data_IF_037749891493
#
_entry.id   IF_037749891493
#
_cell.length_a   1.000
_cell.length_b   1.000
_cell.length_c   1.000
_cell.angle_alpha   90.00
_cell.angle_beta   90.00
_cell.angle_gamma   90.00
#
_symmetry.space_group_name_H-M   'P 1'
#
loop_
_entity.id
_entity.type
_entity.pdbx_description
1 polymer ?
#
# COMPACT_ATOMS: atom_id res chain seq x y z
N UNK A 1 -7.35 -57.49 -5.54
CA UNK A 1 -8.60 -57.89 -5.00
C UNK A 1 -9.46 -58.61 -6.32
N UNK A 2 -9.35 -59.11 -7.11
CA UNK A 2 -9.60 -60.12 -8.02
C UNK A 2 -9.38 -61.53 -8.23
N UNK A 3 -8.31 -62.14 -7.38
CA UNK A 3 -8.11 -63.19 -7.11
C UNK A 3 -8.85 -64.26 -6.14
N UNK A 4 -8.61 -63.09 -5.39
CA UNK A 4 -9.53 -64.02 -3.77
C UNK A 4 -10.95 -64.26 -4.14
N UNK A 5 -11.74 -63.50 -4.70
CA UNK A 5 -12.94 -63.56 -4.88
C UNK A 5 -13.58 -65.02 -5.91
N UNK A 6 -12.62 -65.21 -6.46
CA UNK A 6 -12.52 -66.60 -7.59
C UNK A 6 -11.93 -67.46 -6.45
N UNK A 7 -11.39 -67.59 -6.07
CA UNK A 7 -10.55 -68.67 -5.13
C UNK A 7 -11.28 -68.99 -4.26
N UNK A 8 -12.42 -68.90 -3.59
CA UNK A 8 -13.31 -68.99 -2.10
C UNK A 8 -14.13 -70.01 -3.03
N UNK A 9 -14.83 -69.94 -4.01
CA UNK A 9 -15.75 -70.44 -4.13
C UNK A 9 -15.54 -71.09 -5.30
N UNK A 10 -14.36 -71.43 -6.13
CA UNK A 10 -13.09 -72.22 -6.60
C UNK A 10 -13.01 -73.44 -5.26
N UNK A 11 -12.42 -73.32 -4.25
CA UNK A 11 -12.41 -74.33 -3.40
C UNK A 11 -12.79 -74.65 -2.78
N UNK A 12 -14.38 -73.95 -3.04
CA UNK A 12 -15.28 -74.78 -2.49
C UNK A 12 -15.91 -75.60 -3.81
N UNK A 13 -16.30 -75.57 -4.83
CA UNK A 13 -16.60 -76.14 -5.94
C UNK A 13 -15.40 -77.34 -6.63
N UNK A 14 -14.23 -77.07 -5.85
CA UNK A 14 -13.49 -78.59 -5.96
C UNK A 14 -13.83 -79.33 -5.14
N UNK A 15 -13.96 -78.88 -3.66
CA UNK A 15 -14.27 -79.78 -2.28
C UNK A 15 -15.24 -80.09 -2.84
N UNK A 16 -16.58 -80.00 -3.18
CA UNK A 16 -18.03 -80.29 -3.95
C UNK A 16 -17.58 -81.10 -5.02
N UNK A 17 -16.59 -81.08 -5.88
CA UNK A 17 -16.33 -81.94 -6.77
C UNK A 17 -16.12 -83.31 -6.26
N UNK A 18 -14.98 -83.28 -5.87
CA UNK A 18 -14.55 -84.30 -5.04
C UNK A 18 -14.92 -84.93 -4.42
N UNK A 19 -16.20 -84.66 -2.94
CA UNK A 19 -17.11 -85.03 -2.44
C UNK A 19 -17.80 -86.03 -3.39
N UNK A 20 -18.13 -85.45 -4.05
CA UNK A 20 -19.24 -86.07 -5.44
C UNK A 20 -18.71 -87.39 -5.91
N UNK A 21 -17.14 -87.18 -6.92
CA UNK A 21 -16.05 -88.33 -6.77
C UNK A 21 -16.00 -89.47 -6.47
N UNK A 22 -15.89 -88.85 -4.93
CA UNK A 22 -15.40 -90.20 -4.14
C UNK A 22 -16.96 -91.25 -3.70
N UNK A 23 -17.84 -90.32 -3.62
CA UNK A 23 -19.46 -90.78 -3.50
C UNK A 23 -19.67 -91.68 -4.41
N UNK A 24 -19.24 -91.15 -5.63
CA UNK A 24 -20.03 -92.23 -6.85
C UNK A 24 -19.06 -93.74 -7.14
N UNK A 25 -17.60 -93.49 -6.91
CA UNK A 25 -16.43 -94.45 -7.29
C UNK A 25 -16.06 -95.61 -5.85
N UNK A 26 -16.10 -94.98 -5.05
CA UNK A 26 -16.10 -95.87 -3.51
C UNK A 26 -16.94 -96.62 -3.09
N UNK A 27 -17.30 -97.97 -2.73
CA UNK A 27 -18.29 -98.31 -1.81
C UNK A 27 -18.85 -97.81 -0.66
N UNK A 28 -20.28 -97.59 -0.14
CA UNK A 28 -20.66 -97.02 0.67
C UNK A 28 -20.07 -97.02 1.81
N UNK A 29 -18.90 -97.61 2.69
CA UNK A 29 -18.44 -97.37 4.17
C UNK A 29 -17.68 -96.06 4.29
N UNK A 30 -16.58 -96.33 2.89
CA UNK A 30 -15.58 -95.16 2.60
C UNK A 30 -16.14 -93.52 2.25
N UNK A 31 -17.52 -93.82 1.87
CA UNK A 31 -18.30 -92.37 1.93
C UNK A 31 -18.71 -91.78 2.93
N UNK A 32 -19.15 -92.69 4.00
CA UNK A 32 -19.71 -92.33 4.88
C UNK A 32 -18.92 -91.35 6.43
N UNK A 33 -17.38 -92.08 5.92
CA UNK A 33 -16.46 -91.71 6.29
C UNK A 33 -15.92 -90.71 6.56
N UNK A 34 -16.23 -90.62 5.09
CA UNK A 34 -15.75 -89.29 4.58
C UNK A 34 -16.52 -88.01 4.46
N UNK A 35 -17.80 -88.31 4.40
CA UNK A 35 -18.98 -87.34 4.65
C UNK A 35 -18.86 -86.85 6.01
N UNK A 36 -18.32 -87.74 7.70
CA UNK A 36 -18.64 -87.22 9.02
C UNK A 36 -17.51 -86.70 8.67
N UNK A 37 -15.96 -86.34 7.95
CA UNK A 37 -15.18 -85.31 8.48
C UNK A 37 -15.73 -84.32 7.38
N UNK A 38 -16.06 -84.10 6.65
CA UNK A 38 -16.40 -82.98 5.54
C UNK A 38 -17.43 -82.17 5.95
N UNK A 39 -18.36 -83.03 6.75
CA UNK A 39 -19.16 -81.36 7.65
C UNK A 39 -18.34 -80.66 8.40
N UNK A 40 -17.84 -81.23 9.19
CA UNK A 40 -17.08 -80.57 10.49
C UNK A 40 -16.19 -79.21 9.61
N UNK A 41 -15.86 -79.46 8.70
CA UNK A 41 -14.58 -78.89 8.20
C UNK A 41 -15.30 -77.85 7.13
N UNK A 42 -16.57 -78.26 6.86
CA UNK A 42 -17.11 -76.97 6.42
C UNK A 42 -17.94 -75.96 6.86
N UNK A 43 -18.47 -76.72 8.19
CA UNK A 43 -18.98 -75.66 9.46
C UNK A 43 -17.65 -74.98 10.07
N UNK A 44 -16.42 -75.12 10.00
CA UNK A 44 -15.34 -74.60 10.56
C UNK A 44 -14.86 -73.25 9.55
N UNK A 45 -15.03 -73.91 8.09
CA UNK A 45 -14.52 -73.11 7.05
C UNK A 45 -15.65 -71.82 6.80
N UNK A 46 -16.75 -72.28 7.02
CA UNK A 46 -17.71 -71.37 7.31
C UNK A 46 -17.38 -70.10 8.44
N UNK A 47 -17.44 -70.56 9.23
CA UNK A 47 -17.10 -70.29 10.66
C UNK A 47 -15.94 -68.63 10.26
N UNK A 48 -14.79 -69.52 9.50
CA UNK A 48 -13.41 -68.64 9.44
C UNK A 48 -13.82 -67.44 8.43
N UNK A 49 -14.77 -67.82 7.19
CA UNK A 49 -15.13 -66.68 6.56
C UNK A 49 -16.11 -65.80 6.74
N UNK A 50 -16.91 -66.36 7.79
CA UNK A 50 -17.88 -65.43 8.80
C UNK A 50 -16.50 -64.34 9.37
N UNK A 51 -15.90 -65.11 10.21
CA UNK A 51 -15.23 -64.42 11.41
C UNK A 51 -14.28 -63.01 10.81
N UNK A 52 -13.67 -63.39 9.40
CA UNK A 52 -12.97 -62.68 8.84
C UNK A 52 -13.49 -61.60 7.87
N UNK A 53 -14.90 -61.73 7.56
CA UNK A 53 -15.90 -60.96 7.18
C UNK A 53 -16.22 -59.75 8.21
N UNK A 54 -16.47 -60.56 9.21
CA UNK A 54 -16.53 -59.19 10.24
C UNK A 54 -15.44 -58.80 11.00
N UNK A 55 -14.26 -59.39 11.06
CA UNK A 55 -12.75 -58.68 11.76
C UNK A 55 -12.53 -57.79 10.62
N UNK A 56 -12.36 -57.86 9.02
CA UNK A 56 -12.10 -56.77 8.31
C UNK A 56 -13.22 -55.97 8.28
N UNK A 57 -14.84 -56.15 8.38
CA UNK A 57 -15.39 -54.99 8.41
C UNK A 57 -15.48 -54.06 9.66
N UNK A 58 -15.34 -54.39 10.84
CA UNK A 58 -14.69 -53.91 11.66
C UNK A 58 -13.06 -52.82 11.79
N UNK A 59 -12.18 -53.69 10.96
CA UNK A 59 -11.02 -52.91 10.67
C UNK A 59 -10.93 -51.61 9.75
N UNK A 60 -12.47 -52.00 8.90
CA UNK A 60 -12.64 -50.90 7.94
C UNK A 60 -13.26 -49.78 8.87
N UNK A 61 -14.50 -50.38 9.63
CA UNK A 61 -15.08 -49.19 10.40
C UNK A 61 -14.02 -48.40 11.59
N UNK A 62 -13.45 -48.93 12.41
CA UNK A 62 -12.14 -48.34 12.37
C UNK A 62 -11.46 -47.31 12.32
N UNK A 63 -10.75 -47.22 11.22
CA UNK A 63 -10.20 -46.21 10.54
C UNK A 63 -11.04 -45.65 10.04
N UNK A 64 -12.25 -46.12 9.14
CA UNK A 64 -13.35 -44.68 8.77
C UNK A 64 -13.51 -43.81 10.20
N UNK A 65 -13.55 -44.60 11.62
CA UNK A 65 -13.72 -43.61 12.92
C UNK A 65 -12.32 -42.90 13.31
N UNK A 66 -11.39 -43.43 12.87
CA UNK A 66 -10.09 -42.87 13.21
C UNK A 66 -9.95 -41.37 12.58
N UNK A 67 -9.68 -41.66 11.11
CA UNK A 67 -9.85 -40.77 10.18
C UNK A 67 -10.92 -39.18 10.36
N UNK A 68 -12.17 -39.81 10.64
CA UNK A 68 -13.51 -38.66 10.87
C UNK A 68 -13.28 -38.30 12.28
N UNK A 69 -12.59 -38.87 13.20
CA UNK A 69 -11.97 -37.92 14.28
C UNK A 69 -11.08 -37.55 14.40
N UNK A 70 -9.59 -37.70 13.85
CA UNK A 70 -8.95 -36.88 13.06
C UNK A 70 -8.99 -35.53 12.81
N UNK A 71 -10.25 -35.93 11.56
CA UNK A 71 -10.17 -34.40 10.82
C UNK A 71 -10.95 -33.70 11.50
N UNK A 72 -11.67 -34.17 12.71
CA UNK A 72 -12.13 -32.99 13.72
C UNK A 72 -11.28 -32.60 14.40
N UNK A 73 -10.50 -33.14 14.86
CA UNK A 73 -9.60 -32.49 15.86
C UNK A 73 -8.49 -31.70 15.19
N UNK A 74 -8.34 -31.70 14.31
CA UNK A 74 -7.21 -31.05 13.03
C UNK A 74 -7.95 -29.80 12.98
N UNK A 75 -9.41 -29.96 12.59
CA UNK A 75 -10.22 -28.73 12.26
C UNK A 75 -9.91 -27.80 13.85
N UNK A 76 -10.56 -28.68 14.61
CA UNK A 76 -10.49 -28.09 16.16
C UNK A 76 -9.07 -27.22 16.73
N UNK A 77 -7.74 -27.61 15.94
CA UNK A 77 -6.84 -27.16 16.36
C UNK A 77 -6.43 -25.50 15.28
N UNK A 78 -6.96 -25.88 13.89
CA UNK A 78 -7.23 -24.70 13.22
C UNK A 78 -7.68 -23.58 13.73
N UNK A 79 -9.19 -24.17 13.80
CA UNK A 79 -9.85 -22.89 14.54
C UNK A 79 -8.96 -21.86 15.74
N UNK A 80 -8.78 -22.98 16.60
CA UNK A 80 -7.72 -22.38 18.19
C UNK A 80 -6.78 -21.57 17.40
N UNK A 81 -6.04 -21.40 16.17
CA UNK A 81 -5.07 -21.00 15.77
C UNK A 81 -5.58 -20.05 15.64
N UNK A 82 -6.53 -19.95 14.37
CA UNK A 82 -7.15 -18.49 13.71
C UNK A 82 -7.86 -17.24 15.15
N UNK A 83 -8.68 -18.10 16.25
CA UNK A 83 -8.55 -17.27 17.43
C UNK A 83 -7.79 -16.79 17.81
N UNK A 84 -6.25 -17.38 17.95
CA UNK A 84 -5.42 -16.86 18.58
C UNK A 84 -4.73 -15.46 18.24
N UNK A 85 -4.71 -15.99 16.26
CA UNK A 85 -4.30 -14.86 15.99
C UNK A 85 -5.21 -12.93 16.10
N UNK A 86 -6.77 -14.01 15.97
CA UNK A 86 -7.42 -12.65 16.17
C UNK A 86 -7.68 -12.02 17.58
N UNK A 87 -7.28 -12.49 18.64
CA UNK A 87 -7.05 -11.98 19.94
C UNK A 87 -5.14 -11.13 19.87
N UNK A 88 -4.36 -12.16 19.42
CA UNK A 88 -3.06 -11.45 19.89
C UNK A 88 -2.94 -10.46 18.47
N UNK A 89 -3.11 -10.26 17.76
CA UNK A 89 -2.73 -9.83 16.36
C UNK A 89 -3.90 -8.53 15.93
N UNK A 90 -4.96 -8.71 16.13
CA UNK A 90 -6.19 -7.89 16.03
C UNK A 90 -6.72 -7.43 17.16
N UNK A 91 -5.90 -8.24 18.32
CA UNK A 91 -6.51 -7.00 19.37
C UNK A 91 -8.82 -7.24 20.03
N UNK A 92 -8.83 -8.77 19.05
CA UNK A 92 -10.18 -9.02 18.40
C UNK A 92 -10.61 -9.90 19.73
N UNK A 93 -11.44 -9.70 20.37
CA UNK A 93 -11.74 -10.96 21.42
C UNK A 93 -12.33 -12.04 21.28
N UNK A 94 -11.59 -13.04 21.68
CA UNK A 94 -12.44 -14.71 21.04
C UNK A 94 -12.03 -15.54 22.69
N UNK A 95 -12.32 -14.75 23.03
CA UNK A 95 -11.75 -15.48 24.64
C UNK A 95 -13.58 -16.32 25.33
N UNK A 96 -14.54 -15.54 24.71
CA UNK A 96 -15.69 -16.62 25.05
C UNK A 96 -15.76 -17.70 24.19
N UNK A 97 -15.56 -17.91 22.82
CA UNK A 97 -15.14 -18.93 21.97
C UNK A 97 -14.21 -20.07 22.28
N UNK A 98 -13.14 -20.12 22.54
CA UNK A 98 -11.81 -20.26 23.35
C UNK A 98 -12.23 -21.08 24.34
N UNK A 99 -13.29 -20.85 25.49
CA UNK A 99 -13.93 -21.23 27.04
C UNK A 99 -15.01 -22.27 26.00
N UNK A 100 -15.49 -22.19 24.95
CA UNK A 100 -16.46 -22.94 24.36
C UNK A 100 -16.15 -24.26 23.76
N UNK A 101 -14.92 -23.79 23.12
CA UNK A 101 -14.24 -25.03 22.61
C UNK A 101 -13.40 -25.39 23.17
N UNK A 102 -13.40 -25.74 24.17
CA UNK A 102 -12.78 -26.69 25.31
C UNK A 102 -13.69 -27.70 26.15
N UNK A 103 -15.40 -27.41 25.56
CA UNK A 103 -16.13 -28.33 25.67
C UNK A 103 -15.45 -29.82 24.45
N UNK A 104 -15.48 -29.09 23.01
CA UNK A 104 -14.62 -29.94 22.05
C UNK A 104 -13.78 -30.77 22.44
N UNK A 105 -12.81 -29.96 22.86
CA UNK A 105 -11.40 -30.87 23.78
C UNK A 105 -12.00 -31.58 24.36
N UNK A 106 -12.90 -31.54 25.54
CA UNK A 106 -12.99 -32.54 25.98
C UNK A 106 -13.75 -34.19 25.52
N UNK A 107 -14.69 -33.64 25.11
CA UNK A 107 -15.39 -34.51 23.70
C UNK A 107 -14.64 -35.46 22.73
N UNK A 108 -13.80 -34.77 22.36
CA UNK A 108 -12.08 -35.63 21.68
C UNK A 108 -11.52 -36.62 22.53
N UNK A 109 -11.61 -35.96 23.93
CA UNK A 109 -10.39 -36.84 25.04
C UNK A 109 -11.83 -38.02 24.87
N UNK A 110 -12.63 -38.12 25.47
CA UNK A 110 -13.46 -38.96 25.32
C UNK A 110 -13.82 -40.15 24.39
N UNK A 111 -13.27 -39.53 22.92
CA UNK A 111 -13.61 -40.25 22.09
C UNK A 111 -11.98 -40.89 21.69
N UNK A 112 -11.16 -40.59 23.03
CA UNK A 112 -9.75 -40.90 22.55
C UNK A 112 -8.72 -40.11 22.18
N UNK A 113 -8.82 -39.04 21.42
CA UNK A 113 -8.35 -38.03 20.68
C UNK A 113 -7.81 -37.29 21.55
N UNK A 114 -6.46 -36.85 22.12
CA UNK A 114 -5.82 -35.87 22.28
C UNK A 114 -5.29 -34.90 21.74
N UNK A 115 -5.52 -33.55 21.89
CA UNK A 115 -5.07 -32.57 20.78
C UNK A 115 -4.84 -31.29 22.20
N UNK A 116 -3.20 -31.64 22.06
CA UNK A 116 -2.18 -30.89 23.20
C UNK A 116 -1.24 -30.59 21.80
N UNK A 117 -1.33 -29.94 20.87
CA UNK A 117 0.03 -29.55 20.26
C UNK A 117 0.30 -30.56 19.12
N UNK A 118 -0.03 -31.53 19.11
CA UNK A 118 -0.07 -32.59 18.28
C UNK A 118 -1.61 -33.25 18.86
N UNK A 119 -1.62 -34.28 17.51
CA UNK A 119 -2.76 -35.07 17.34
C UNK A 119 -2.32 -36.27 18.14
N UNK A 120 -2.87 -37.01 19.30
CA UNK A 120 -2.80 -38.37 19.47
C UNK A 120 -4.30 -39.54 19.56
N UNK A 121 -4.06 -40.36 19.35
CA UNK A 121 -5.30 -41.39 18.95
C UNK A 121 -5.13 -42.68 19.84
N UNK A 122 -5.67 -42.50 20.96
CA UNK A 122 -5.82 -44.40 21.76
C UNK A 122 -6.65 -44.79 20.90
N UNK A 123 -6.02 -45.97 20.15
CA UNK A 123 -6.76 -47.25 19.88
C UNK A 123 -7.59 -48.09 20.41
N UNK A 124 -7.73 -48.00 21.69
CA UNK A 124 -8.38 -48.72 22.56
C UNK A 124 -9.45 -48.19 23.13
N UNK A 125 -9.30 -46.71 23.03
CA UNK A 125 -10.57 -46.41 23.90
C UNK A 125 -11.50 -45.86 22.48
N UNK A 126 -10.68 -45.68 21.04
CA UNK A 126 -11.52 -45.64 19.64
C UNK A 126 -12.46 -47.02 19.31
N UNK A 127 -11.76 -47.84 20.01
CA UNK A 127 -12.48 -49.40 19.76
C UNK A 127 -13.77 -49.67 20.46
N UNK A 128 -14.22 -48.34 21.81
CA UNK A 128 -15.63 -48.56 22.22
C UNK A 128 -16.34 -47.00 21.93
N UNK A 129 -15.98 -46.48 20.91
CA UNK A 129 -17.00 -45.44 20.69
C UNK A 129 -17.77 -45.82 19.62
N UNK A 130 -18.97 -45.28 19.43
CA UNK A 130 -19.87 -45.03 18.55
C UNK A 130 -19.84 -43.87 17.64
N UNK A 131 -20.60 -44.55 16.36
CA UNK A 131 -20.60 -43.65 15.34
C UNK A 131 -21.20 -42.36 15.90
N UNK A 132 -22.87 -42.91 16.28
CA UNK A 132 -23.52 -41.62 17.23
C UNK A 132 -22.78 -40.65 18.07
N UNK A 133 -21.52 -40.84 18.79
CA UNK A 133 -20.77 -39.94 19.74
C UNK A 133 -19.49 -39.56 18.68
N UNK A 134 -19.35 -39.61 17.41
CA UNK A 134 -18.39 -38.73 16.57
C UNK A 134 -19.28 -37.68 15.80
N UNK A 135 -20.46 -38.13 15.58
CA UNK A 135 -21.57 -37.45 14.81
C UNK A 135 -22.17 -36.25 16.05
N UNK A 136 -22.03 -36.55 17.51
CA UNK A 136 -22.26 -35.63 18.42
C UNK A 136 -21.61 -34.81 18.32
N UNK A 137 -20.10 -35.34 18.72
CA UNK A 137 -18.60 -34.44 18.63
C UNK A 137 -19.05 -33.36 17.57
N UNK A 138 -18.84 -33.81 16.08
CA UNK A 138 -18.96 -33.14 15.23
C UNK A 138 -20.30 -31.86 15.05
N UNK A 139 -21.60 -32.19 15.56
CA UNK A 139 -22.12 -31.11 15.66
C UNK A 139 -22.11 -30.04 16.69
N UNK A 140 -21.77 -30.38 17.65
CA UNK A 140 -21.24 -29.83 18.85
C UNK A 140 -20.47 -28.90 18.57
N UNK A 141 -19.25 -29.34 17.56
CA UNK A 141 -17.80 -27.84 16.81
C UNK A 141 -18.67 -27.57 16.10
N UNK A 142 -19.86 -27.89 15.21
CA UNK A 142 -20.44 -27.03 14.28
C UNK A 142 -20.96 -25.99 15.07
N UNK A 143 -22.00 -26.65 15.78
CA UNK A 143 -22.62 -25.53 16.64
C UNK A 143 -22.34 -24.38 17.29
N UNK A 144 -21.39 -24.46 17.51
CA UNK A 144 -20.14 -23.80 18.44
C UNK A 144 -19.49 -22.86 17.65
N UNK A 145 -19.46 -23.25 16.42
CA UNK A 145 -18.69 -22.39 15.58
C UNK A 145 -20.12 -21.21 14.91
N UNK A 146 -21.08 -21.90 14.38
CA UNK A 146 -22.30 -21.34 14.01
C UNK A 146 -22.39 -20.04 14.67
N UNK A 147 -22.49 -20.23 16.16
CA UNK A 147 -22.76 -19.16 16.77
C UNK A 147 -21.59 -18.20 17.18
N UNK A 148 -20.71 -18.48 17.65
CA UNK A 148 -19.03 -17.57 18.23
C UNK A 148 -19.42 -16.70 16.25
N UNK A 149 -18.84 -17.43 14.93
CA UNK A 149 -18.32 -16.54 13.71
C UNK A 149 -19.41 -15.55 13.47
N UNK A 150 -20.81 -15.66 13.94
CA UNK A 150 -21.41 -14.30 13.77
C UNK A 150 -21.04 -13.10 14.83
N UNK A 151 -20.72 -13.42 15.79
CA UNK A 151 -20.03 -12.56 17.02
C UNK A 151 -18.49 -11.99 16.67
N UNK A 152 -17.68 -12.99 16.08
CA UNK A 152 -16.73 -12.79 15.46
C UNK A 152 -16.70 -11.79 14.08
N UNK A 153 -17.32 -12.17 13.11
CA UNK A 153 -17.78 -11.14 12.35
C UNK A 153 -18.08 -9.90 12.89
N UNK A 154 -18.72 -9.51 13.68
CA UNK A 154 -19.68 -8.27 14.13
C UNK A 154 -18.33 -7.81 14.65
N UNK A 155 -17.15 -8.49 15.89
CA UNK A 155 -16.61 -7.69 16.97
C UNK A 155 -15.39 -6.96 15.48
N UNK A 156 -14.99 -8.16 14.58
CA UNK A 156 -14.31 -7.76 13.33
C UNK A 156 -14.39 -6.58 12.25
N UNK A 157 -15.77 -6.48 12.16
CA UNK A 157 -16.30 -5.29 11.48
C UNK A 157 -16.54 -3.86 12.49
N UNK A 158 -16.30 -3.65 13.73
CA UNK A 158 -16.19 -3.04 14.55
C UNK A 158 -14.70 -2.56 14.52
N UNK A 159 -13.97 -3.27 14.64
CA UNK A 159 -12.42 -2.98 14.38
C UNK A 159 -11.75 -2.33 13.12
N UNK A 160 -12.68 -3.14 12.21
CA UNK A 160 -12.22 -2.45 10.52
C UNK A 160 -13.19 -1.36 10.59
N UNK A 161 -14.12 -0.72 11.24
CA UNK A 161 -14.65 0.42 11.18
C UNK A 161 -14.08 1.92 12.47
N UNK A 162 -13.09 1.05 13.40
CA UNK A 162 -12.05 1.86 13.93
C UNK A 162 -10.94 1.83 13.23
N UNK A 163 -10.29 1.14 12.59
CA UNK A 163 -9.24 1.59 11.91
C UNK A 163 -9.93 2.55 10.83
N UNK A 164 -10.93 2.42 9.92
CA UNK A 164 -11.30 3.47 8.89
C UNK A 164 -11.43 4.51 9.64
N UNK A 165 -11.47 4.82 10.72
CA UNK A 165 -12.04 6.08 11.44
C UNK A 165 -10.38 6.76 12.12
N UNK A 166 -9.39 6.12 12.10
CA UNK A 166 -8.35 6.79 12.63
C UNK A 166 -7.66 6.96 11.27
N UNK A 167 -7.55 6.33 10.35
CA UNK A 167 -7.15 6.65 8.81
C UNK A 167 -7.85 8.26 8.64
N UNK A 168 -8.84 7.78 8.55
CA UNK A 168 -9.54 9.39 8.03
C UNK A 168 -8.77 10.44 9.21
N UNK A 169 -8.77 10.19 10.67
CA UNK A 169 -8.69 11.20 11.53
C UNK A 169 -7.04 11.43 11.35
N UNK A 170 -6.29 10.63 11.13
CA UNK A 170 -4.91 11.18 10.05
C UNK A 170 -4.91 11.84 8.98
N UNK A 171 -5.83 11.53 8.36
CA UNK A 171 -6.25 12.60 6.63
C UNK A 171 -6.48 13.48 7.10
N UNK A 172 -7.68 14.22 7.72
CA UNK A 172 -8.04 15.41 8.58
C UNK A 172 -7.11 16.07 9.06
N UNK A 173 -6.33 15.07 10.00
CA UNK A 173 -5.25 16.01 10.88
C UNK A 173 -3.96 16.59 9.82
N UNK A 174 -3.85 16.06 8.43
CA UNK A 174 -2.70 16.54 7.71
C UNK A 174 -2.16 16.09 6.79
N UNK A 175 -2.31 14.53 6.84
CA UNK A 175 -1.84 13.65 6.20
C UNK A 175 -2.59 13.30 4.78
N UNK A 176 -2.16 14.30 3.67
CA UNK A 176 -3.23 13.92 2.66
C UNK A 176 -3.00 12.64 2.05
N UNK A 177 -2.09 12.12 1.83
CA UNK A 177 -1.59 11.63 0.84
C UNK A 177 -2.54 9.34 0.97
N UNK A 178 -3.35 9.95 2.28
CA UNK A 178 -3.74 8.20 2.41
C UNK A 178 -5.24 8.20 1.96
N UNK A 179 -5.80 9.20 1.26
CA UNK A 179 -6.82 9.23 0.34
C UNK A 179 -7.60 7.48 -0.33
N UNK A 180 -6.14 7.54 -1.42
CA UNK A 180 -6.17 5.69 -2.19
C UNK A 180 -6.77 5.20 -0.92
N UNK A 181 -5.60 4.77 0.58
CA UNK A 181 -6.15 3.57 1.51
C UNK A 181 -7.13 3.69 1.87
N UNK A 182 -7.86 5.05 1.97
CA UNK A 182 -9.01 4.87 2.76
C UNK A 182 -10.45 4.68 1.89
N UNK A 183 -9.92 5.15 0.35
CA UNK A 183 -11.00 4.56 -0.55
C UNK A 183 -11.35 3.26 -0.78
N UNK A 184 -9.91 2.58 -0.61
CA UNK A 184 -9.91 1.13 -0.72
C UNK A 184 -10.33 0.08 0.62
N UNK A 185 -10.22 0.69 1.60
CA UNK A 185 -10.70 -0.06 3.01
C UNK A 185 -12.30 0.44 2.78
N UNK A 186 -12.57 1.54 2.37
CA UNK A 186 -14.39 1.64 2.41
C UNK A 186 -14.71 1.32 1.77
N UNK A 187 -14.35 0.71 0.06
CA UNK A 187 -14.86 -0.49 -0.78
C UNK A 187 -14.90 -1.58 0.06
N UNK A 188 -13.84 -2.18 0.82
CA UNK A 188 -13.89 -3.42 1.57
C UNK A 188 -14.89 -3.85 2.65
N UNK A 189 -15.45 -2.44 3.05
CA UNK A 189 -16.42 -1.84 4.58
C UNK A 189 -17.70 -1.95 3.84
N UNK A 190 -17.58 -1.98 2.53
CA UNK A 190 -19.28 -1.63 2.00
C UNK A 190 -20.05 -2.53 2.01
N UNK A 191 -21.25 -2.68 2.58
CA UNK A 191 -22.51 -3.67 2.15
C UNK A 191 -22.86 -4.49 1.08
N UNK A 192 -21.51 -5.32 0.21
CA UNK A 192 -21.74 -5.48 -0.95
C UNK A 192 -21.31 -7.50 0.12
N UNK A 193 -22.89 -7.99 -0.26
CA UNK A 193 -22.49 -9.67 -0.31
C UNK A 193 -21.43 -10.21 -0.74
N UNK A 194 -20.47 -10.78 0.01
CA UNK A 194 -20.12 -12.18 0.03
C UNK A 194 -18.91 -12.81 0.85
N UNK A 195 -18.76 -11.83 2.21
CA UNK A 195 -18.20 -12.58 3.70
C UNK A 195 -18.44 -14.01 3.74
N UNK A 196 -18.34 -14.77 3.16
CA UNK A 196 -18.69 -16.17 4.05
C UNK A 196 -18.40 -16.08 5.51
N UNK A 197 -19.56 -16.49 6.43
CA UNK A 197 -19.23 -16.25 8.07
C UNK A 197 -18.49 -17.37 8.40
N UNK A 198 -17.10 -17.44 8.07
CA UNK A 198 -16.27 -19.11 8.18
C UNK A 198 -15.14 -18.31 8.78
N UNK A 199 -14.59 -18.66 9.70
CA UNK A 199 -13.25 -18.26 10.38
C UNK A 199 -12.01 -17.89 10.10
N UNK A 200 -11.73 -18.78 8.97
CA UNK A 200 -10.34 -18.45 7.72
C UNK A 200 -11.01 -17.30 6.84
N UNK A 201 -12.62 -17.31 6.27
CA UNK A 201 -12.24 -16.52 5.52
C UNK A 201 -12.40 -15.28 5.80
N UNK A 202 -12.93 -15.06 7.51
CA UNK A 202 -12.34 -13.89 8.40
C UNK A 202 -11.22 -13.55 8.67
N UNK A 203 -10.23 -14.43 8.25
CA UNK A 203 -8.96 -14.56 8.80
C UNK A 203 -8.39 -13.77 8.07
N UNK A 204 -8.45 -14.32 6.86
CA UNK A 204 -7.84 -13.61 5.42
C UNK A 204 -8.13 -12.45 5.11
N UNK A 205 -9.41 -11.98 5.33
CA UNK A 205 -10.03 -11.09 5.71
C UNK A 205 -9.10 -9.60 5.76
N UNK A 206 -9.13 -10.52 7.27
CA UNK A 206 -8.51 -9.55 8.56
C UNK A 206 -6.85 -9.27 8.14
N UNK A 207 -6.29 -9.94 7.35
CA UNK A 207 -4.93 -9.84 6.77
C UNK A 207 -5.18 -8.89 5.88
N UNK A 208 -6.12 -8.74 4.59
CA UNK A 208 -5.80 -8.11 3.87
C UNK A 208 -6.46 -6.81 4.44
N UNK A 209 -7.07 -6.19 5.80
CA UNK A 209 -7.43 -4.98 5.98
C UNK A 209 -6.31 -4.53 6.90
N UNK A 210 -5.38 -5.50 7.77
CA UNK A 210 -4.10 -5.08 8.19
C UNK A 210 -3.11 -4.72 7.41
N UNK A 211 -2.90 -5.33 6.35
CA UNK A 211 -2.34 -4.96 4.88
C UNK A 211 -2.09 -3.47 4.68
N UNK A 212 -3.50 -2.97 4.32
CA UNK A 212 -3.88 -2.17 3.61
C UNK A 212 -3.62 -0.70 5.10
N UNK A 213 -4.24 -0.85 5.98
CA UNK A 213 -3.65 -0.16 7.51
C UNK A 213 -2.70 -0.22 7.78
N UNK A 214 -1.24 -0.93 7.67
CA UNK A 214 -0.14 -0.94 7.59
C UNK A 214 0.79 -0.06 6.31
N UNK A 215 0.10 0.19 5.24
CA UNK A 215 -0.05 0.73 3.96
C UNK A 215 0.14 1.69 4.55
N UNK A 216 -1.20 2.63 4.74
CA UNK A 216 -1.68 3.74 4.95
C UNK A 216 -0.52 4.44 6.14
N UNK A 217 -0.34 3.22 7.20
CA UNK A 217 0.37 3.93 8.23
C UNK A 217 1.85 4.57 7.80
N UNK A 218 2.76 3.36 7.37
CA UNK A 218 3.73 3.71 6.52
C UNK A 218 4.15 5.03 5.50
N UNK A 219 3.37 5.19 5.12
CA UNK A 219 2.90 6.41 4.58
C UNK A 219 2.72 7.88 5.59
N UNK A 220 2.58 7.60 5.94
CA UNK A 220 1.42 8.37 7.34
C UNK A 220 3.16 8.81 7.79
N UNK A 221 3.86 7.72 8.15
CA UNK A 221 5.23 7.94 8.57
C UNK A 221 6.26 8.19 7.56
N UNK A 222 6.43 8.06 6.48
CA UNK A 222 7.49 8.49 5.72
C UNK A 222 6.89 10.15 5.28
N UNK A 223 5.73 10.59 5.61
CA UNK A 223 5.29 12.24 5.14
C UNK A 223 5.74 12.69 6.36
N UNK A 224 5.93 11.94 7.70
CA UNK A 224 6.36 12.26 9.19
C UNK A 224 7.66 13.14 8.86
N UNK A 225 8.36 12.17 8.34
CA UNK A 225 10.06 12.10 8.50
C UNK A 225 10.51 12.74 7.11
N UNK A 226 9.61 13.80 6.41
CA UNK A 226 9.83 14.59 5.26
C UNK A 226 9.53 15.95 6.24
N UNK A 227 8.42 15.55 6.66
CA UNK A 227 8.28 16.90 7.52
C UNK A 227 8.94 17.52 8.61
N UNK A 228 9.68 16.45 9.46
CA UNK A 228 10.42 16.40 10.22
C UNK A 228 11.60 17.41 9.80
N UNK A 229 11.88 16.61 8.73
CA UNK A 229 13.39 17.23 7.91
C UNK A 229 13.23 18.52 7.41
N UNK A 230 12.67 18.67 6.83
CA UNK A 230 11.58 20.20 6.42
C UNK A 230 11.78 20.96 7.63
N UNK A 231 11.40 20.91 9.35
CA UNK A 231 11.50 21.74 10.18
C UNK A 231 12.71 22.13 10.57
N UNK A 232 13.64 20.98 10.25
CA UNK A 232 14.89 21.35 10.91
C UNK A 232 15.63 22.03 9.94
N UNK A 233 15.29 21.84 8.41
CA UNK A 233 16.18 22.78 7.87
C UNK A 233 15.90 24.24 7.89
N UNK A 234 14.65 24.38 8.00
CA UNK A 234 14.12 25.97 7.57
C UNK A 234 13.51 26.52 9.13
N UNK A 235 12.84 25.81 9.74
CA UNK A 235 12.57 26.20 11.09
C UNK A 235 13.54 26.55 11.94
N UNK A 236 14.86 25.50 11.88
CA UNK A 236 15.36 25.72 12.80
C UNK A 236 15.80 25.10 14.20
N UNK A 237 14.03 24.56 14.16
CA UNK A 237 13.24 23.88 15.46
C UNK A 237 13.97 22.84 15.76
N UNK A 238 14.16 22.64 17.41
CA UNK A 238 14.15 21.41 17.66
C UNK A 238 13.04 20.31 17.78
N UNK A 239 13.32 19.32 16.76
CA UNK A 239 12.80 18.15 16.56
C UNK A 239 12.96 16.98 17.02
N UNK A 240 14.07 17.07 18.41
CA UNK A 240 14.51 15.53 18.66
C UNK A 240 12.77 14.60 19.37
N UNK A 241 12.13 15.46 19.95
CA UNK A 241 10.46 14.85 20.63
C UNK A 241 9.94 14.23 19.14
N UNK A 242 9.86 14.86 18.23
CA UNK A 242 9.27 14.47 16.59
C UNK A 242 9.93 12.81 16.32
N UNK A 243 11.34 13.13 16.39
CA UNK A 243 12.65 11.82 16.13
C UNK A 243 12.26 10.86 16.94
N UNK A 244 11.98 10.78 18.18
CA UNK A 244 11.51 9.71 18.80
C UNK A 244 10.05 9.25 18.88
N UNK A 245 9.06 10.31 18.27
CA UNK A 245 7.88 9.91 18.53
C UNK A 245 7.72 8.83 17.00
N UNK A 246 8.23 9.27 15.74
CA UNK A 246 8.65 8.47 14.70
C UNK A 246 9.47 7.01 15.18
N UNK A 247 10.25 7.10 16.21
CA UNK A 247 10.42 5.36 16.41
C UNK A 247 9.56 5.03 17.42
N UNK A 248 8.78 5.67 17.64
CA UNK A 248 7.85 4.58 18.49
C UNK A 248 6.82 4.28 17.74
N UNK A 249 6.76 5.17 16.44
CA UNK A 249 5.33 4.34 15.29
C UNK A 249 6.23 3.58 14.63
N UNK A 250 7.31 3.50 14.50
CA UNK A 250 7.57 2.27 13.63
C UNK A 250 8.07 1.30 14.43
N UNK A 251 8.47 0.97 15.67
CA UNK A 251 8.24 0.17 16.44
C UNK A 251 7.05 -0.62 16.90
N UNK A 252 5.74 0.72 16.98
CA UNK A 252 4.75 0.23 16.53
C UNK A 252 4.35 -0.48 15.48
N UNK A 253 4.40 -0.12 14.33
CA UNK A 253 4.04 -1.22 13.45
C UNK A 253 4.49 -2.01 12.89
N UNK A 254 5.58 -2.28 13.15
CA UNK A 254 6.63 -3.57 13.34
C UNK A 254 6.34 -5.26 14.56
N UNK A 255 5.17 -4.00 15.04
CA UNK A 255 4.56 -4.99 16.23
C UNK A 255 3.25 -5.44 15.97
N UNK A 256 2.52 -4.84 14.81
CA UNK A 256 1.35 -4.76 14.40
C UNK A 256 0.23 -3.93 15.52
N UNK A 257 0.62 -3.34 15.87
CA UNK A 257 0.06 -2.30 17.02
C UNK A 257 -0.45 -0.97 16.09
N UNK A 258 -1.34 -1.03 15.34
CA UNK A 258 -1.82 0.05 14.59
C UNK A 258 -2.43 0.88 15.21
N UNK A 259 -3.31 0.58 16.08
CA UNK A 259 -3.68 1.71 16.44
C UNK A 259 -2.90 3.06 17.33
N UNK A 260 -2.01 2.45 18.61
CA UNK A 260 -0.89 3.10 19.08
C UNK A 260 -0.17 4.05 17.86
N UNK A 261 0.29 3.42 16.37
CA UNK A 261 0.72 4.00 15.33
C UNK A 261 -0.18 5.19 15.32
N UNK A 262 -0.96 5.03 14.97
CA UNK A 262 -1.88 6.34 14.65
C UNK A 262 -2.52 7.47 15.42
N UNK A 263 -2.26 6.90 16.68
CA UNK A 263 -2.78 8.02 17.83
C UNK A 263 -1.34 8.82 17.69
N UNK A 264 -0.09 7.91 17.44
CA UNK A 264 1.19 8.79 17.43
C UNK A 264 1.58 9.72 16.74
N UNK A 265 1.01 9.10 15.50
CA UNK A 265 1.34 10.21 14.20
C UNK A 265 0.22 11.10 14.08
N UNK A 266 -1.08 11.11 14.81
CA UNK A 266 -1.95 12.19 14.97
C UNK A 266 -1.33 12.94 15.26
N UNK A 267 -0.73 12.90 16.89
CA UNK A 267 -0.47 13.87 17.58
C UNK A 267 1.09 14.63 17.13
N UNK A 268 1.63 13.74 16.49
CA UNK A 268 3.03 14.36 15.95
C UNK A 268 2.84 15.31 14.59
N UNK A 269 1.74 15.05 13.37
CA UNK A 269 1.84 15.76 12.82
C UNK A 269 0.72 17.28 13.21
N UNK A 270 0.04 16.90 13.85
CA UNK A 270 -0.36 17.89 15.27
C UNK A 270 0.48 19.01 15.73
N UNK A 271 1.29 18.33 16.31
CA UNK A 271 2.66 19.55 16.87
C UNK A 271 3.59 19.79 15.77
N UNK A 272 4.01 18.95 14.81
CA UNK A 272 4.31 19.40 13.17
C UNK A 272 3.65 20.97 12.63
N UNK A 273 2.35 20.96 12.43
CA UNK A 273 1.86 21.86 11.68
C UNK A 273 2.09 23.22 12.85
N UNK A 274 1.90 23.12 14.24
CA UNK A 274 2.01 24.33 15.15
C UNK A 274 3.26 24.81 14.90
N UNK A 275 4.53 23.64 15.10
CA UNK A 275 5.99 24.04 14.99
C UNK A 275 6.20 24.77 13.64
N UNK A 276 5.68 24.25 12.15
CA UNK A 276 5.86 24.51 10.91
C UNK A 276 4.81 26.22 10.53
N UNK A 277 3.90 26.25 11.60
CA UNK A 277 2.81 27.50 10.81
C UNK A 277 3.86 28.68 10.08
N UNK A 278 4.62 29.25 11.54
CA UNK A 278 4.80 30.64 10.88
C UNK A 278 5.91 30.60 9.59
N UNK A 279 7.00 29.48 9.35
CA UNK A 279 7.62 29.25 8.45
C UNK A 279 7.34 28.99 7.07
N UNK A 280 5.74 28.30 7.30
CA UNK A 280 5.00 28.27 6.22
C UNK A 280 4.47 29.02 5.46
N UNK A 281 3.11 30.16 6.58
CA UNK A 281 2.93 31.06 6.41
C UNK A 281 4.17 32.57 5.47
N UNK A 282 5.10 32.92 6.54
CA UNK A 282 6.16 33.43 5.81
C UNK A 282 6.72 33.00 4.47
N UNK A 283 7.09 31.90 4.40
CA UNK A 283 7.48 31.39 2.69
C UNK A 283 6.32 31.48 1.88
N UNK A 284 5.19 31.21 2.24
CA UNK A 284 3.97 31.18 1.30
C UNK A 284 3.91 32.72 0.75
N UNK A 285 3.98 33.33 1.58
CA UNK A 285 4.13 34.77 1.16
C UNK A 285 5.04 35.22 0.28
N UNK A 286 6.05 34.95 0.69
CA UNK A 286 7.77 35.20 0.06
C UNK A 286 7.19 35.08 -1.78
N UNK A 287 6.43 33.35 -1.56
CA UNK A 287 6.70 33.02 -3.01
C UNK A 287 5.59 33.86 -4.07
N UNK A 288 4.17 33.81 -3.03
CA UNK A 288 3.38 34.35 -3.40
C UNK A 288 3.76 36.34 -4.28
N UNK A 289 4.79 36.81 -3.40
CA UNK A 289 5.47 38.47 -3.62
C UNK A 289 6.11 37.92 -5.10
N UNK A 290 6.93 36.90 -5.11
CA UNK A 290 7.86 36.40 -6.09
C UNK A 290 6.89 36.46 -7.57
N UNK A 291 5.81 35.76 -7.33
CA UNK A 291 4.73 35.45 -8.58
C UNK A 291 4.16 36.85 -8.95
N UNK A 292 4.39 38.01 -8.22
CA UNK A 292 3.70 39.64 -9.09
C UNK A 292 4.99 40.23 -9.47
N UNK A 293 5.95 39.82 -8.95
CA UNK A 293 7.41 40.54 -9.83
C UNK A 293 7.97 39.80 -11.14
N UNK A 294 7.76 38.37 -10.95
CA UNK A 294 7.46 37.67 -12.61
C UNK A 294 6.47 38.08 -13.61
N UNK A 295 5.19 38.29 -12.81
CA UNK A 295 4.15 38.69 -13.90
C UNK A 295 4.20 40.27 -14.85
N UNK A 296 5.02 41.00 -13.94
CA UNK A 296 5.62 42.18 -14.67
C UNK A 296 6.59 42.47 -15.91
N UNK A 297 7.70 41.10 -16.05
CA UNK A 297 7.96 41.11 -16.75
C UNK A 297 7.43 40.07 -17.67
N UNK A 298 6.71 39.66 -18.23
CA UNK A 298 5.95 38.52 -19.07
C UNK A 298 4.77 39.34 -20.19
N UNK A 299 5.46 38.73 -21.76
CA UNK A 299 4.65 39.73 -22.26
C UNK A 299 4.06 38.71 -23.30
N UNK A 300 4.48 37.20 -23.26
CA UNK A 300 3.52 36.46 -24.20
C UNK A 300 2.70 35.79 -23.24
N UNK A 301 1.10 35.22 -23.58
CA UNK A 301 0.00 35.03 -23.24
C UNK A 301 0.63 33.20 -22.52
N UNK A 302 1.38 32.19 -23.03
CA UNK A 302 1.66 31.13 -22.56
C UNK A 302 2.75 30.97 -21.00
N UNK A 303 3.36 32.21 -21.06
CA UNK A 303 4.07 32.24 -19.97
C UNK A 303 3.08 33.06 -19.08
N UNK A 304 2.50 33.45 -19.23
CA UNK A 304 1.01 33.82 -18.34
C UNK A 304 0.50 32.88 -17.97
N UNK A 305 -0.20 32.38 -18.21
CA UNK A 305 -0.52 30.85 -18.53
C UNK A 305 0.04 29.96 -17.36
N UNK A 306 1.50 29.35 -17.79
CA UNK A 306 1.80 28.92 -16.86
C UNK A 306 2.35 29.51 -15.40
N UNK A 307 2.74 30.54 -15.37
CA UNK A 307 3.08 31.36 -13.80
C UNK A 307 1.60 31.04 -13.12
N UNK A 308 0.26 31.51 -14.01
CA UNK A 308 -1.09 31.05 -12.71
C UNK A 308 -1.04 30.10 -12.64
N UNK A 309 -0.79 29.10 -13.60
CA UNK A 309 -1.40 27.95 -12.83
C UNK A 309 -0.18 27.39 -11.74
N UNK A 310 1.15 27.75 -11.81
CA UNK A 310 1.94 27.55 -10.28
C UNK A 310 1.51 28.76 -9.14
N UNK A 311 1.27 30.14 -9.42
CA UNK A 311 0.16 30.60 -8.44
C UNK A 311 -1.11 30.19 -7.36
N UNK A 312 -1.73 29.66 -8.60
CA UNK A 312 -2.88 28.71 -8.17
C UNK A 312 -2.89 27.17 -7.36
N UNK A 313 -1.47 26.68 -7.94
CA UNK A 313 -0.98 25.74 -6.71
C UNK A 313 -0.25 26.65 -5.43
N UNK A 314 0.10 26.70 -5.41
CA UNK A 314 1.30 27.95 -4.26
C UNK A 314 -0.31 28.17 -3.24
N UNK A 315 -1.30 28.93 -3.83
CA UNK A 315 -2.50 29.32 -3.22
C UNK A 315 -3.52 28.43 -2.40
N UNK A 316 -3.39 26.93 -3.53
CA UNK A 316 -4.10 25.84 -3.05
C UNK A 316 -3.55 25.21 -1.75
N UNK A 317 -2.12 25.44 -1.25
CA UNK A 317 -1.55 24.92 -0.35
C UNK A 317 -2.32 25.58 0.95
N UNK A 318 -3.21 25.15 1.85
CA UNK A 318 -3.47 25.42 2.94
C UNK A 318 -3.04 24.89 4.15
N UNK A 319 -2.77 24.30 4.34
CA UNK A 319 -1.93 23.94 5.97
C UNK A 319 -0.17 23.55 5.59
N UNK A 320 0.61 24.00 7.02
CA UNK A 320 2.30 23.88 7.17
C UNK A 320 2.20 22.19 6.85
N UNK A 321 1.42 21.15 7.03
CA UNK A 321 1.53 19.85 6.21
C UNK A 321 1.86 19.88 5.06
N UNK A 322 1.84 20.79 4.39
CA UNK A 322 1.74 20.93 2.76
C UNK A 322 2.72 21.87 2.30
N UNK A 323 4.25 21.86 3.31
CA UNK A 323 5.04 22.77 3.34
C UNK A 323 6.28 22.16 2.30
N UNK A 324 6.15 21.18 2.41
CA UNK A 324 7.71 20.15 1.10
C UNK A 324 6.47 20.29 -0.33
N UNK A 325 5.25 20.36 -0.49
CA UNK A 325 4.68 20.46 -1.99
C UNK A 325 4.94 21.97 -2.30
N UNK A 326 4.57 23.45 -0.82
CA UNK A 326 4.94 24.64 -1.57
C UNK A 326 6.27 24.68 -1.86
N UNK A 327 7.14 23.97 -1.23
CA UNK A 327 8.84 23.96 -2.10
C UNK A 327 8.71 23.38 -3.30
N UNK A 328 7.97 23.01 -3.68
CA UNK A 328 8.35 22.21 -5.16
C UNK A 328 7.87 23.61 -6.18
N UNK A 329 6.70 23.64 -5.47
CA UNK A 329 5.95 25.22 -6.52
C UNK A 329 7.38 26.59 -6.44
N UNK A 330 7.88 26.84 -5.09
CA UNK A 330 8.59 27.93 -4.72
C UNK A 330 10.22 27.85 -6.41
N UNK A 331 10.34 26.65 -5.80
CA UNK A 331 11.54 26.24 -6.61
C UNK A 331 11.21 25.73 -8.36
N UNK A 332 9.57 25.42 -8.71
CA UNK A 332 9.64 25.77 -10.55
C UNK A 332 9.51 26.98 -10.51
N UNK A 333 8.68 27.89 -9.34
CA UNK A 333 8.80 29.47 -10.07
C UNK A 333 10.01 30.13 -9.80
N UNK A 334 11.33 29.83 -9.18
CA UNK A 334 12.71 30.81 -9.36
C UNK A 334 13.23 29.71 -10.62
N UNK A 335 12.82 28.53 -11.03
CA UNK A 335 13.50 28.62 -12.20
C UNK A 335 12.80 29.44 -13.53
N UNK A 336 11.21 29.22 -13.25
CA UNK A 336 10.67 30.23 -14.47
C UNK A 336 10.96 31.85 -14.25
N UNK A 337 11.63 32.33 -12.92
CA UNK A 337 11.82 33.77 -12.84
C UNK A 337 13.00 34.20 -13.22
N UNK A 338 13.93 33.25 -13.30
CA UNK A 338 15.28 33.15 -13.83
C UNK A 338 14.90 32.63 -15.28
N UNK A 339 14.67 32.12 -15.83
CA UNK A 339 14.52 32.18 -17.46
C UNK A 339 14.02 33.07 -17.78
N UNK A 340 12.65 33.66 -17.56
CA UNK A 340 11.67 34.76 -17.50
C UNK A 340 13.43 36.09 -18.18
N UNK A 341 13.83 36.26 -16.64
CA UNK A 341 14.81 37.20 -17.01
C UNK A 341 15.71 37.57 -18.22
N UNK A 342 16.57 35.96 -18.32
CA UNK A 342 17.20 35.50 -19.13
C UNK A 342 16.67 36.08 -20.31
N UNK A 343 15.65 35.79 -21.27
CA UNK A 343 14.36 36.20 -22.18
C UNK A 343 14.39 37.81 -22.45
N UNK A 344 14.15 38.71 -21.01
CA UNK A 344 13.83 39.85 -21.02
C UNK A 344 15.66 40.50 -21.32
N UNK A 345 16.66 39.92 -20.45
CA UNK A 345 18.38 40.47 -21.00
C UNK A 345 18.31 40.04 -22.38
N UNK A 346 18.31 39.35 -23.15
CA UNK A 346 18.56 38.51 -24.56
C UNK A 346 17.52 39.52 -25.06
N UNK A 347 16.44 39.82 -24.84
CA UNK A 347 15.23 40.82 -26.27
C UNK A 347 16.39 42.29 -26.00
N UNK A 348 16.74 42.81 -24.94
CA UNK A 348 17.52 43.92 -24.54
C UNK A 348 18.46 44.15 -25.22
N UNK A 349 19.60 42.70 -25.32
CA UNK A 349 20.56 42.78 -26.16
C UNK A 349 20.59 42.29 -28.04
N UNK A 350 19.36 41.86 -28.17
CA UNK A 350 18.46 42.26 -29.63
C UNK A 350 18.34 43.92 -30.02
N UNK A 351 18.06 44.37 -28.82
CA UNK A 351 17.69 45.64 -29.24
C UNK A 351 18.88 46.66 -29.11
N UNK A 352 19.81 45.72 -28.50
CA UNK A 352 20.98 46.94 -28.47
C UNK A 352 21.90 46.87 -29.98
N UNK A 353 22.21 45.25 -30.64
CA UNK A 353 22.25 45.23 -31.37
C UNK A 353 21.15 45.82 -32.83
N UNK A 354 20.13 45.92 -32.70
CA UNK A 354 19.38 46.88 -33.88
C UNK A 354 19.58 47.97 -33.56
N UNK A 355 19.66 48.62 -32.61
CA UNK A 355 20.55 49.65 -32.59
C UNK A 355 21.72 50.04 -32.90
N UNK A 356 22.66 49.41 -32.97
CA UNK A 356 24.58 49.11 -33.47
C UNK A 356 24.12 49.29 -35.23
N UNK A 357 23.00 48.37 -35.92
CA UNK A 357 23.26 48.47 -37.03
C UNK A 357 22.48 49.63 -37.64
N UNK A 358 21.07 50.21 -37.25
CA UNK A 358 20.35 51.17 -37.32
C UNK A 358 21.49 52.47 -37.09
N UNK A 359 22.46 52.22 -36.43
CA UNK A 359 23.13 53.81 -36.46
C UNK A 359 24.84 53.43 -36.03
N UNK A 360 25.91 53.05 -36.97
CA UNK A 360 26.78 52.21 -36.78
C UNK A 360 28.46 53.45 -36.14
N UNK A 361 27.70 54.63 -36.44
CA UNK A 361 28.71 55.60 -36.04
C UNK A 361 29.10 57.08 -35.73
N UNK A 362 27.49 57.05 -34.94
CA UNK A 362 27.34 58.44 -34.04
C UNK A 362 28.02 58.38 -32.46
N UNK A 363 28.64 59.30 -32.36
CA UNK A 363 29.00 59.46 -30.76
C UNK A 363 27.46 60.50 -29.73
N UNK A 364 26.40 60.66 -30.88
CA UNK A 364 25.21 60.75 -30.36
C UNK A 364 24.68 59.48 -29.70
N UNK A 365 24.37 58.35 -30.23
CA UNK A 365 23.83 57.45 -29.22
C UNK A 365 24.85 56.33 -29.52
N UNK A 366 26.07 56.00 -28.33
CA UNK A 366 26.23 54.66 -28.90
C UNK A 366 25.75 53.52 -27.43
N UNK A 367 26.51 52.64 -28.89
CA UNK A 367 25.97 51.05 -27.92
C UNK A 367 26.90 50.56 -26.93
N UNK A 368 26.50 50.49 -25.36
CA UNK A 368 26.76 49.97 -24.91
C UNK A 368 27.33 48.71 -24.40
N UNK A 369 26.81 47.55 -25.19
CA UNK A 369 26.65 46.41 -24.83
C UNK A 369 26.14 46.06 -23.96
N UNK A 370 25.08 46.57 -22.72
CA UNK A 370 25.22 46.98 -21.28
C UNK A 370 24.56 45.47 -20.90
N UNK A 371 23.43 44.55 -21.99
CA UNK A 371 22.98 43.51 -21.56
C UNK A 371 23.90 42.26 -21.30
N UNK A 372 25.11 42.07 -21.68
CA UNK A 372 26.43 41.39 -22.11
C UNK A 372 26.78 40.88 -20.63
N UNK A 373 26.74 42.23 -19.99
CA UNK A 373 27.95 42.16 -18.86
C UNK A 373 26.88 42.00 -17.75
N UNK A 374 25.46 41.76 -17.63
CA UNK A 374 24.44 41.64 -16.63
C UNK A 374 24.24 39.98 -16.74
N UNK A 375 24.33 39.64 -17.40
CA UNK A 375 23.75 38.20 -17.90
C UNK A 375 25.11 37.37 -17.04
N UNK A 376 26.11 37.57 -16.64
CA UNK A 376 26.63 37.10 -15.11
C UNK A 376 25.94 36.78 -14.27
N UNK A 377 25.42 38.01 -13.92
CA UNK A 377 24.60 38.06 -12.56
C UNK A 377 23.10 37.54 -12.91
N UNK A 378 22.58 37.41 -13.80
CA UNK A 378 21.19 36.36 -14.14
C UNK A 378 21.93 34.78 -13.95
N UNK A 379 22.78 34.12 -14.31
CA UNK A 379 23.88 33.28 -14.38
C UNK A 379 23.60 33.05 -12.61
N UNK A 380 24.62 33.35 -11.68
CA UNK A 380 24.19 33.83 -10.43
C UNK A 380 23.15 33.16 -9.88
N UNK A 381 22.18 33.97 -10.44
CA UNK A 381 20.94 33.63 -9.66
C UNK A 381 20.45 32.70 -9.80
N UNK A 382 21.07 31.30 -11.04
CA UNK A 382 20.73 30.27 -10.91
C UNK A 382 21.31 29.32 -10.02
N UNK A 383 22.30 29.87 -9.51
CA UNK A 383 23.20 29.24 -8.24
C UNK A 383 22.46 29.94 -6.47
N UNK A 384 21.54 30.96 -6.61
CA UNK A 384 21.03 31.16 -5.34
C UNK A 384 20.39 30.12 -4.92
N UNK A 385 20.57 29.43 -3.22
CA UNK A 385 19.96 28.79 -2.97
C UNK A 385 18.80 28.60 -2.58
N UNK A 386 17.81 27.81 -2.23
CA UNK A 386 16.62 27.50 -2.45
C UNK A 386 16.22 27.85 -0.48
N UNK A 387 17.45 28.07 0.47
CA UNK A 387 17.14 28.48 1.76
C UNK A 387 17.26 30.05 1.66
N UNK A 388 17.71 30.59 0.69
CA UNK A 388 17.82 32.21 0.64
C UNK A 388 16.59 33.14 -0.23
N UNK A 389 15.43 32.46 -0.03
CA UNK A 389 14.24 32.99 -0.79
C UNK A 389 14.34 34.21 -0.79
N UNK A 390 14.30 34.56 0.55
CA UNK A 390 14.15 36.30 0.34
C UNK A 390 15.55 37.16 -0.20
N UNK A 391 16.54 36.43 -0.09
CA UNK A 391 17.72 36.76 -0.45
C UNK A 391 17.49 37.03 -2.00
N UNK A 392 17.02 35.81 -2.65
CA UNK A 392 16.61 35.03 -4.19
C UNK A 392 15.43 36.66 -4.56
N UNK A 393 14.49 36.62 -3.87
CA UNK A 393 13.44 37.91 -4.25
C UNK A 393 14.27 38.77 -4.22
N UNK A 394 15.07 39.86 -3.57
CA UNK A 394 14.98 40.82 -3.38
C UNK A 394 16.19 40.98 -4.44
N UNK A 395 16.84 40.05 -5.00
CA UNK A 395 18.30 40.33 -6.13
C UNK A 395 17.30 40.09 -7.08
N UNK A 396 16.45 39.47 -7.38
CA UNK A 396 15.39 39.11 -8.20
C UNK A 396 14.95 40.49 -8.98
N UNK A 397 14.39 41.39 -8.23
CA UNK A 397 13.40 42.14 -8.06
C UNK A 397 14.47 43.37 -8.50
N UNK A 398 15.86 43.27 -8.05
CA UNK A 398 16.55 44.92 -8.60
C UNK A 398 16.62 44.14 -10.10
N UNK A 399 17.39 43.04 -10.49
CA UNK A 399 17.81 43.53 -11.83
C UNK A 399 16.58 42.83 -13.00
N UNK A 400 14.96 42.81 -12.27
CA UNK A 400 13.91 42.43 -12.91
C UNK A 400 13.66 44.51 -12.96
N UNK A 401 13.75 45.14 -11.85
CA UNK A 401 13.61 46.61 -11.98
C UNK A 401 14.40 47.37 -13.23
N UNK A 402 15.62 47.00 -13.13
CA UNK A 402 16.56 47.29 -13.77
C UNK A 402 16.79 47.05 -15.49
N UNK A 403 16.26 45.56 -15.73
CA UNK A 403 16.30 45.12 -16.85
C UNK A 403 14.91 45.83 -17.28
N UNK A 404 13.78 46.19 -17.35
CA UNK A 404 12.62 46.85 -17.85
C UNK A 404 13.09 48.22 -17.94
N UNK A 405 13.67 49.24 -17.01
CA UNK A 405 13.46 50.48 -17.19
C UNK A 405 14.68 50.57 -18.62
N UNK A 406 15.52 49.38 -18.99
CA UNK A 406 16.21 49.31 -19.59
C UNK A 406 15.93 48.97 -20.94
N UNK A 407 14.99 48.50 -21.01
CA UNK A 407 14.11 47.55 -22.05
C UNK A 407 13.22 48.78 -23.01
N UNK A 408 12.50 49.59 -21.64
CA UNK A 408 11.99 50.86 -22.52
C UNK A 408 12.86 51.80 -22.77
N UNK A 409 13.87 52.00 -22.38
CA UNK A 409 14.59 52.71 -22.62
C UNK A 409 15.81 52.61 -24.38
N UNK A 410 15.66 51.69 -24.40
CA UNK A 410 16.52 51.15 -25.55
C UNK A 410 15.48 50.63 -26.62
N UNK A 411 14.08 50.14 -26.41
CA UNK A 411 13.10 50.48 -27.44
C UNK A 411 12.77 51.96 -27.96
N UNK A 412 12.71 52.70 -27.02
CA UNK A 412 12.25 54.24 -27.46
C UNK A 412 13.12 54.97 -28.03
N UNK A 413 14.51 54.77 -28.12
CA UNK A 413 16.10 54.82 -28.54
C UNK A 413 15.94 54.53 -29.93
N UNK A 414 16.03 53.29 -30.23
CA UNK A 414 15.77 52.58 -31.21
C UNK A 414 14.32 53.20 -32.23
N UNK A 415 13.02 53.74 -31.52
CA UNK A 415 12.12 54.75 -32.55
C UNK A 415 12.80 55.43 -32.73
N UNK A 416 13.33 56.47 -31.77
CA UNK A 416 13.69 57.81 -32.65
C UNK A 416 14.70 57.43 -33.87
N UNK A 417 15.74 56.53 -33.30
CA UNK A 417 16.69 56.78 -34.74
C UNK A 417 16.11 56.16 -35.78
N UNK A 418 14.95 55.97 -36.08
CA UNK A 418 14.52 55.38 -37.08
C UNK A 418 13.51 56.27 -37.70
N UNK A 419 12.41 57.13 -36.62
CA UNK A 419 12.09 58.21 -37.30
C UNK A 419 12.58 59.24 -37.43
N UNK A 420 13.93 59.40 -36.96
CA UNK A 420 14.95 60.66 -37.82
C UNK A 420 16.06 59.88 -38.63
N UNK A 421 15.79 59.48 -39.88
CA UNK A 421 16.69 59.24 -40.57
C UNK A 421 17.60 60.31 -40.93
N UNK A 422 18.75 60.47 -40.46
CA UNK A 422 19.96 61.45 -40.22
C UNK A 422 20.48 61.34 -41.62
N UNK A 423 20.01 62.20 -42.80
CA UNK A 423 20.44 62.40 -44.47
C UNK A 423 22.07 62.45 -44.34
N UNK A 424 22.83 61.85 -44.60
CA UNK A 424 24.23 61.83 -44.52
C UNK A 424 24.61 62.65 -45.60
N UNK A 425 25.12 63.61 -44.91
CA UNK A 425 25.95 64.66 -45.60
C UNK A 425 26.68 64.32 -47.24
N UNK A 426 26.15 64.04 -48.23
CA UNK A 426 26.35 63.84 -49.50
C UNK A 426 27.48 65.15 -49.81
N UNK A 427 28.92 64.83 -49.87
CA UNK A 427 29.88 65.55 -50.09
C UNK A 427 29.84 65.74 -51.54
N UNK A 428 29.19 66.72 -52.56
CA UNK A 428 29.16 66.67 -53.57
C UNK A 428 30.54 67.41 -53.82
N UNK A 429 31.55 66.60 -54.42
CA UNK A 429 32.42 67.38 -55.38
C UNK A 429 31.95 68.06 -56.34
N UNK A 430 32.04 69.45 -56.48
CA UNK A 430 31.88 69.87 -57.89
C UNK A 430 33.22 70.21 -57.99
N UNK A 431 33.88 69.56 -59.11
CA UNK A 431 34.88 69.96 -60.16
C UNK A 431 34.20 70.56 -61.01
N UNK A 432 34.09 71.92 -61.34
CA UNK A 432 34.89 72.68 -62.60
C UNK A 432 35.49 73.95 -62.76
N UNK A 433 36.38 73.94 -63.22
CA UNK A 433 37.94 74.72 -63.56
C UNK A 433 37.54 75.96 -64.33
N UNK A 434 38.45 76.75 -64.83
CA UNK A 434 38.60 78.52 -64.65
C UNK A 434 38.02 79.14 -66.03
N UNK A 435 37.99 80.93 -65.71
CA UNK A 435 39.21 81.06 -66.50
C UNK A 435 39.57 82.90 -65.85
N UNK A 436 40.71 83.21 -66.26
CA UNK A 436 41.21 84.88 -66.49
C UNK A 436 40.96 85.66 -64.65
N UNK A 437 42.31 86.56 -64.67
CA UNK A 437 43.33 87.47 -65.32
C UNK A 437 44.66 87.45 -64.15
#
# INVERSE_FOLDING_TARGET
MRRYRLIAPLVFLVLIALGIFILFNTGSDFAITIILLFIPVMIAVSFLVRYLVTVRKRGITERVMERDVMRIADRYGEERRILYDFEHKYGISSREFMEELVKVKEALLELGCEVNGRTKIDRVKLRKVVFADIEWVKKLFEGIKDRHEVVLYSRMMDKCSEYLKHLKELEAAGYLNLHGQIERLESKLRPGDRIIVDSLELSLFMNDVGSTVEEALQIALQDAHRLEAVGREIAKVDTTRIRTDIKIVEHSIEHGNYENAARVLKSMIERLIVLLQDAFDQYKAEVLDLTIAVSELLDTSEDKAELDALKRGIEACMSPSEIAKLREYGDALIRKSVATLGTVYHRIFELEAEIAEANPTTEVYPVEYWSKNKMDEVEELKWGSTTEVKSFIRRYRLLAADAYSRLLYDAERLKRIKEEPHSAPSYKTTEDDPPGE
#
